data_IF_061061555871
#
_entry.id   IF_061061555871
#
_cell.length_a   1.000
_cell.length_b   1.000
_cell.length_c   1.000
_cell.angle_alpha   90.00
_cell.angle_beta   90.00
_cell.angle_gamma   90.00
#
_symmetry.space_group_name_H-M   'P 1'
#
loop_
_entity.id
_entity.type
_entity.pdbx_description
1 polymer ?
#
# COMPACT_ATOMS: atom_id res chain seq x y z
N UNK A 1 -16.73 21.94 83.06
CA UNK A 1 -17.54 21.74 81.80
C UNK A 1 -16.37 21.62 80.84
N UNK A 2 -16.27 19.94 80.86
CA UNK A 2 -15.14 19.40 79.43
C UNK A 2 -15.92 19.28 78.38
N UNK A 3 -15.38 19.91 77.05
CA UNK A 3 -15.35 19.70 75.98
C UNK A 3 -14.59 18.80 75.38
N UNK A 4 -14.84 17.57 75.16
CA UNK A 4 -13.86 16.46 74.50
C UNK A 4 -14.07 16.61 72.99
N UNK A 5 -12.69 17.20 72.35
CA UNK A 5 -13.01 17.24 70.86
C UNK A 5 -12.68 15.77 70.24
N UNK A 6 -13.06 15.33 69.65
CA UNK A 6 -12.88 14.10 68.74
C UNK A 6 -11.92 14.31 67.87
N UNK A 7 -10.69 13.83 67.28
CA UNK A 7 -10.30 14.18 66.11
C UNK A 7 -10.50 13.53 64.65
N UNK A 8 -11.36 14.05 63.52
CA UNK A 8 -11.49 13.04 62.64
C UNK A 8 -10.55 12.80 61.62
N UNK A 9 -10.34 11.66 61.76
CA UNK A 9 -9.54 10.97 60.71
C UNK A 9 -10.13 11.01 58.87
N UNK A 10 -9.24 12.12 58.39
CA UNK A 10 -9.50 12.10 56.98
C UNK A 10 -8.77 11.30 55.91
N UNK A 11 -9.09 9.93 55.74
CA UNK A 11 -8.01 8.94 55.09
C UNK A 11 -8.70 9.43 53.56
N UNK A 12 -7.21 10.08 53.11
CA UNK A 12 -6.72 9.95 51.46
C UNK A 12 -6.52 8.89 51.06
N UNK A 13 -7.28 8.09 50.15
CA UNK A 13 -7.39 7.00 49.53
C UNK A 13 -6.64 7.62 48.31
N UNK A 14 -5.02 7.09 48.16
CA UNK A 14 -4.70 7.67 47.16
C UNK A 14 -4.65 6.59 45.79
N UNK A 15 -6.05 6.91 44.91
CA UNK A 15 -6.16 5.89 43.85
C UNK A 15 -4.76 5.59 43.05
N UNK A 16 -4.16 4.57 42.91
CA UNK A 16 -3.17 4.64 41.65
C UNK A 16 -4.02 4.44 40.37
N UNK A 17 -3.74 5.20 39.40
CA UNK A 17 -4.44 5.03 38.09
C UNK A 17 -3.11 4.21 37.79
N UNK A 18 -3.27 2.83 36.98
CA UNK A 18 -2.23 2.27 36.45
C UNK A 18 -2.68 2.67 35.36
N UNK A 19 -2.03 3.34 34.61
CA UNK A 19 -1.89 3.36 33.19
C UNK A 19 -0.72 1.97 32.47
N UNK A 20 -2.04 1.13 31.56
CA UNK A 20 -1.65 0.38 31.19
C UNK A 20 -1.35 0.87 29.27
N UNK A 21 -0.24 1.46 29.25
CA UNK A 21 0.50 1.38 28.66
C UNK A 21 -0.04 0.79 27.28
N UNK A 22 -0.70 0.70 26.70
CA UNK A 22 -1.05 -0.88 24.86
C UNK A 22 0.11 -0.23 24.47
N UNK A 23 1.07 -1.14 24.54
CA UNK A 23 1.87 -1.32 23.64
C UNK A 23 1.41 -1.59 21.93
N UNK A 24 1.30 -0.80 21.39
CA UNK A 24 1.32 -1.08 19.84
C UNK A 24 2.48 -1.59 19.51
N UNK A 25 2.34 -3.49 19.40
CA UNK A 25 2.86 -4.13 18.54
C UNK A 25 3.02 -3.84 17.40
N UNK A 26 3.81 -3.19 16.91
CA UNK A 26 4.08 -2.94 15.85
C UNK A 26 5.09 -4.23 14.83
N UNK A 27 4.43 -5.58 15.11
CA UNK A 27 5.36 -6.51 14.40
C UNK A 27 5.64 -6.37 13.07
N UNK A 28 6.78 -6.21 12.51
CA UNK A 28 6.89 -6.47 10.95
C UNK A 28 6.26 -7.43 9.92
N UNK A 29 5.48 -6.69 9.37
CA UNK A 29 4.83 -7.60 8.59
C UNK A 29 5.74 -8.58 7.65
N UNK A 30 5.34 -10.02 7.90
CA UNK A 30 6.09 -10.78 6.70
C UNK A 30 5.18 -11.46 5.64
N UNK A 31 6.09 -11.58 4.46
CA UNK A 31 5.40 -12.44 2.98
C UNK A 31 6.56 -13.49 3.00
N UNK A 32 6.57 -14.21 2.06
CA UNK A 32 7.30 -15.89 1.69
C UNK A 32 7.76 -15.25 -0.15
N UNK A 33 8.52 -16.02 -0.28
CA UNK A 33 9.19 -16.17 -1.90
C UNK A 33 9.60 -17.13 -1.94
N UNK A 34 8.74 -18.75 -2.20
CA UNK A 34 9.15 -19.82 -2.42
C UNK A 34 9.19 -20.19 -0.78
N UNK A 35 8.15 -19.90 -0.13
CA UNK A 35 8.22 -20.54 1.54
C UNK A 35 9.60 -19.56 2.55
N UNK A 36 10.39 -19.07 1.80
CA UNK A 36 11.29 -18.37 2.66
C UNK A 36 10.88 -16.97 2.96
N UNK A 37 10.52 -16.34 4.20
CA UNK A 37 10.43 -15.12 4.67
C UNK A 37 11.12 -14.06 4.06
N UNK A 38 10.29 -12.95 4.23
CA UNK A 38 10.64 -11.76 3.59
C UNK A 38 9.75 -10.41 4.64
N UNK A 39 11.07 -9.81 4.30
CA UNK A 39 10.32 -8.60 5.81
C UNK A 39 10.06 -7.32 5.14
N UNK A 40 9.03 -7.02 5.42
CA UNK A 40 8.39 -5.70 4.93
C UNK A 40 8.42 -4.50 6.19
N UNK A 41 9.38 -3.83 5.62
CA UNK A 41 10.05 -1.96 6.01
C UNK A 41 8.80 -0.99 5.42
N UNK A 42 8.52 -0.05 6.96
CA UNK A 42 7.99 1.67 5.91
C UNK A 42 6.76 1.66 7.17
N UNK A 43 5.96 2.48 6.91
CA UNK A 43 4.66 2.85 6.96
C UNK A 43 3.26 1.68 6.27
N UNK A 44 2.52 1.03 7.28
CA UNK A 44 1.65 0.13 7.02
C UNK A 44 0.47 0.95 6.61
N UNK A 45 0.32 0.50 5.36
CA UNK A 45 -0.90 1.09 4.19
C UNK A 45 -2.49 0.34 5.38
N UNK A 46 -3.58 0.87 5.21
CA UNK A 46 -4.38 0.28 6.22
C UNK A 46 -6.01 0.90 5.40
N UNK A 47 -7.09 -0.11 5.34
CA UNK A 47 -8.51 0.77 4.82
C UNK A 47 -8.67 1.74 5.34
N UNK A 48 -9.30 2.81 4.80
CA UNK A 48 -9.89 3.83 5.33
C UNK A 48 -9.02 5.04 5.52
N UNK A 49 -7.49 4.81 4.78
CA UNK A 49 -6.27 5.66 5.56
C UNK A 49 -6.08 6.53 4.05
N UNK A 50 -5.68 7.76 3.70
CA UNK A 50 -5.65 8.42 2.45
C UNK A 50 -4.36 7.91 2.18
N UNK A 51 -4.02 7.47 1.31
CA UNK A 51 -2.84 7.18 0.84
C UNK A 51 -1.64 8.13 0.99
N UNK A 52 -0.38 8.01 1.23
CA UNK A 52 0.28 8.90 1.13
C UNK A 52 0.72 10.03 -0.41
N UNK A 53 0.95 10.92 0.15
CA UNK A 53 1.19 12.00 -0.59
C UNK A 53 2.72 12.08 -1.46
N UNK A 54 3.21 11.26 -2.58
CA UNK A 54 3.86 10.99 -3.24
C UNK A 54 4.26 11.35 -4.75
N UNK A 55 5.62 11.79 -5.30
CA UNK A 55 5.80 12.06 -6.50
C UNK A 55 6.40 11.19 -7.16
N UNK A 56 5.88 10.35 -8.21
CA UNK A 56 6.74 8.87 -8.82
C UNK A 56 7.00 9.13 -10.26
N UNK A 57 8.35 9.21 -10.61
CA UNK A 57 8.87 9.51 -12.07
C UNK A 57 7.68 8.16 -12.90
N UNK A 58 7.24 9.01 -14.06
CA UNK A 58 6.82 7.96 -15.30
C UNK A 58 7.73 7.78 -16.46
N UNK A 59 7.56 7.02 -17.41
CA UNK A 59 8.21 6.60 -18.44
C UNK A 59 9.28 7.53 -19.16
N UNK A 60 8.95 8.67 -18.86
CA UNK A 60 9.76 9.89 -19.28
C UNK A 60 10.42 10.59 -18.12
N UNK A 61 10.68 10.19 -17.44
CA UNK A 61 10.91 10.51 -16.05
C UNK A 61 10.43 11.67 -15.07
N UNK A 62 9.32 12.29 -15.76
CA UNK A 62 8.40 13.37 -15.24
C UNK A 62 7.65 12.56 -13.96
N UNK A 63 7.74 14.10 -12.55
CA UNK A 63 7.82 13.49 -11.71
C UNK A 63 6.21 13.84 -11.62
N UNK A 64 5.46 12.63 -11.39
CA UNK A 64 3.87 12.70 -11.28
C UNK A 64 3.72 12.40 -9.97
N UNK A 65 2.82 13.84 -9.60
CA UNK A 65 1.92 13.44 -8.44
C UNK A 65 0.52 12.53 -8.17
N UNK A 66 0.59 11.87 -6.92
CA UNK A 66 -0.31 10.36 -7.04
C UNK A 66 -1.44 11.34 -6.89
N UNK A 67 -1.33 12.40 -6.41
CA UNK A 67 -2.54 13.18 -6.08
C UNK A 67 -3.43 13.77 -7.31
N UNK A 68 -3.01 13.52 -8.99
CA UNK A 68 -3.43 13.83 -9.85
C UNK A 68 -4.03 13.00 -10.70
N UNK A 69 -4.32 11.68 -9.76
CA UNK A 69 -5.52 10.88 -10.14
C UNK A 69 -6.94 10.91 -9.23
N UNK A 70 -7.03 11.94 -8.35
CA UNK A 70 -7.95 11.68 -7.32
C UNK A 70 -9.43 11.98 -8.04
N UNK A 71 -9.53 12.58 -9.35
CA UNK A 71 -10.77 13.08 -10.14
C UNK A 71 -11.30 11.22 -10.53
N UNK A 72 -10.97 9.90 -10.00
CA UNK A 72 -11.50 9.20 -10.32
C UNK A 72 -11.13 7.89 -9.21
N UNK A 73 -11.81 7.24 -9.22
CA UNK A 73 -11.44 5.72 -8.76
C UNK A 73 -10.10 5.40 -9.27
N UNK A 74 -8.77 4.58 -8.63
CA UNK A 74 -7.79 4.41 -8.91
C UNK A 74 -7.32 3.01 -8.35
N UNK A 75 -7.20 1.91 -9.49
CA UNK A 75 -6.37 0.52 -9.27
C UNK A 75 -4.90 1.06 -9.36
N UNK A 76 -4.23 1.02 -7.96
CA UNK A 76 -2.72 0.71 -7.97
C UNK A 76 -2.66 -0.68 -7.77
N UNK A 77 -1.98 -1.08 -9.00
CA UNK A 77 -1.32 -2.82 -8.84
C UNK A 77 0.45 -2.43 -8.57
N UNK A 78 0.85 -3.00 -7.77
CA UNK A 78 2.12 -3.19 -7.09
C UNK A 78 2.46 -4.81 -7.49
N UNK A 79 3.76 -4.25 -8.07
CA UNK A 79 4.94 -5.33 -8.69
C UNK A 79 6.16 -5.40 -8.06
N UNK A 80 6.85 -6.19 -7.85
CA UNK A 80 8.43 -6.35 -7.69
C UNK A 80 9.01 -6.25 -8.64
N UNK A 81 8.88 -6.40 -9.46
CA UNK A 81 9.85 -6.20 -10.97
C UNK A 81 9.19 -6.68 -12.34
N UNK A 82 8.45 -5.88 -13.36
CA UNK A 82 7.94 -6.56 -14.86
C UNK A 82 8.52 -7.55 -14.98
N UNK A 83 10.08 -7.53 -15.29
CA UNK A 83 11.20 -8.45 -16.24
C UNK A 83 11.25 -10.01 -15.29
N UNK A 84 9.90 -9.53 -14.28
CA UNK A 84 9.59 -11.61 -14.06
C UNK A 84 8.00 -12.21 -14.42
N UNK A 85 7.96 -13.48 -14.75
CA UNK A 85 6.53 -13.77 -15.49
C UNK A 85 5.36 -13.65 -14.79
N UNK A 86 5.50 -13.70 -13.10
CA UNK A 86 4.26 -13.16 -12.84
C UNK A 86 3.83 -12.19 -12.11
N UNK A 87 4.58 -11.14 -12.59
CA UNK A 87 4.63 -9.88 -12.21
C UNK A 87 3.88 -9.17 -14.30
N UNK A 88 4.36 -9.63 -14.91
CA UNK A 88 3.88 -9.99 -16.48
C UNK A 88 2.65 -10.17 -16.71
N UNK A 89 2.42 -11.12 -16.27
CA UNK A 89 0.80 -12.08 -15.63
C UNK A 89 -0.01 -10.98 -15.11
N UNK A 90 0.73 -10.60 -13.88
CA UNK A 90 -0.75 -9.58 -13.27
C UNK A 90 -0.96 -8.09 -14.22
N UNK A 91 0.31 -7.70 -14.66
CA UNK A 91 0.04 -6.48 -15.72
C UNK A 91 -0.63 -6.66 -16.94
N UNK A 92 -0.70 -7.54 -17.11
CA UNK A 92 -1.89 -8.08 -18.91
C UNK A 92 -3.06 -8.14 -18.41
N UNK A 93 -3.14 -9.50 -17.16
CA UNK A 93 -4.42 -9.31 -16.94
C UNK A 93 -5.24 -8.16 -16.18
N UNK A 94 -4.76 -6.96 -15.80
CA UNK A 94 -5.14 -5.80 -15.13
C UNK A 94 -5.41 -4.51 -16.57
N UNK A 95 -4.45 -4.92 -17.65
CA UNK A 95 -4.63 -4.32 -18.93
C UNK A 95 -5.93 -4.89 -19.71
N UNK A 96 -5.79 -6.47 -19.72
CA UNK A 96 -6.52 -6.56 -20.99
C UNK A 96 -8.02 -6.90 -20.33
N UNK A 97 -8.06 -7.76 -19.41
CA UNK A 97 -9.37 -8.26 -18.89
C UNK A 97 -10.36 -7.44 -17.51
N UNK A 98 -9.73 -6.00 -18.43
CA UNK A 98 -10.45 -5.12 -17.30
C UNK A 98 -11.85 -4.71 -17.88
N UNK A 99 -12.58 -5.19 -18.74
CA UNK A 99 -13.99 -5.31 -19.57
C UNK A 99 -14.35 -3.62 -19.78
N UNK A 100 -13.22 -2.87 -20.09
CA UNK A 100 -13.44 -1.39 -20.29
C UNK A 100 -13.32 -0.56 -19.14
N UNK A 101 -12.97 -0.75 -17.91
CA UNK A 101 -12.99 -0.35 -16.57
C UNK A 101 -11.97 0.88 -16.53
N UNK A 102 -11.24 0.74 -17.56
CA UNK A 102 -9.58 1.79 -17.80
C UNK A 102 -10.33 3.21 -18.88
N UNK A 103 -11.98 2.64 -19.29
CA UNK A 103 -12.58 4.39 -18.90
C UNK A 103 -12.76 4.85 -18.27
N UNK A 104 -13.44 4.69 -17.00
CA UNK A 104 -13.99 4.35 -15.97
C UNK A 104 -12.91 5.08 -14.99
N UNK A 105 -12.13 4.33 -14.95
CA UNK A 105 -11.05 4.56 -13.43
C UNK A 105 -9.48 4.66 -14.01
N UNK A 106 -8.67 4.95 -13.05
CA UNK A 106 -7.54 5.17 -13.23
C UNK A 106 -6.72 3.90 -13.02
N UNK A 107 -6.08 3.22 -13.93
CA UNK A 107 -5.58 1.99 -13.94
C UNK A 107 -3.62 2.18 -13.85
N UNK A 108 -2.85 2.16 -12.56
CA UNK A 108 -1.60 2.14 -12.10
C UNK A 108 -1.07 1.11 -12.31
N UNK A 109 0.28 0.91 -12.79
CA UNK A 109 1.66 -0.33 -11.88
C UNK A 109 2.45 1.12 -11.51
N UNK A 110 2.95 0.24 -10.46
CA UNK A 110 4.25 0.63 -9.87
C UNK A 110 5.25 -0.03 -9.35
N UNK A 111 6.50 -0.06 -9.42
CA UNK A 111 7.50 -1.31 -9.23
C UNK A 111 8.93 -0.31 -9.23
N UNK A 112 10.17 -1.29 -8.44
CA UNK A 112 10.89 -0.42 -9.00
C UNK A 112 12.34 -0.62 -9.63
N UNK A 113 11.30 -1.27 -11.11
CA UNK A 113 11.95 -1.10 -11.97
C UNK A 113 12.41 0.86 -12.71
N UNK A 114 13.39 0.57 -13.44
CA UNK A 114 13.64 2.05 -13.94
C UNK A 114 12.91 2.59 -14.93
N UNK A 115 12.67 3.54 -14.91
CA UNK A 115 11.67 3.87 -16.07
C UNK A 115 11.75 4.03 -17.50
N UNK A 116 13.33 3.08 -18.28
CA UNK A 116 13.54 2.85 -19.41
C UNK A 116 12.86 1.46 -19.05
N UNK A 117 13.30 0.48 -18.22
CA UNK A 117 12.31 -0.63 -18.51
C UNK A 117 10.88 -1.03 -18.44
N UNK A 118 10.33 0.10 -17.68
CA UNK A 118 9.23 -0.10 -17.43
C UNK A 118 8.86 0.08 -18.84
N UNK A 119 9.38 1.51 -19.54
CA UNK A 119 8.86 1.88 -21.00
C UNK A 119 8.76 0.64 -22.09
N UNK A 120 10.22 -0.05 -22.09
CA UNK A 120 10.63 -1.50 -22.61
C UNK A 120 9.54 -2.48 -22.54
N UNK A 121 9.19 -2.88 -21.44
CA UNK A 121 8.02 -3.40 -21.17
C UNK A 121 6.87 -3.34 -21.64
N UNK A 122 6.29 -1.68 -21.72
CA UNK A 122 5.00 -1.41 -21.90
C UNK A 122 4.44 -1.68 -23.73
N UNK A 123 6.03 -0.99 -24.21
CA UNK A 123 5.96 -1.34 -25.69
C UNK A 123 5.98 -2.30 -26.03
N UNK A 124 6.61 -3.57 -25.41
CA UNK A 124 7.01 -5.15 -26.07
C UNK A 124 5.36 -5.76 -25.85
N UNK A 125 4.85 -5.63 -24.49
CA UNK A 125 3.63 -6.03 -24.38
C UNK A 125 2.50 -5.53 -24.72
N UNK A 126 2.95 -4.46 -25.72
CA UNK A 126 1.84 -3.53 -26.22
C UNK A 126 0.36 -2.62 -25.14
N UNK A 127 0.88 -2.13 -23.84
CA UNK A 127 0.39 -1.64 -22.86
C UNK A 127 -0.12 -0.48 -23.11
N UNK A 128 -0.67 0.35 -22.92
CA UNK A 128 -1.26 1.80 -23.13
C UNK A 128 -2.19 2.35 -22.45
N UNK A 129 -2.97 1.53 -21.61
CA UNK A 129 -4.19 2.19 -20.79
C UNK A 129 -3.77 1.72 -19.18
N UNK A 130 -2.43 1.47 -18.87
CA UNK A 130 -1.96 1.89 -17.64
C UNK A 130 -0.91 2.53 -17.83
N UNK A 131 -1.16 3.67 -16.61
CA UNK A 131 0.13 4.08 -16.35
C UNK A 131 1.28 3.67 -15.42
N UNK A 132 2.67 3.69 -16.00
CA UNK A 132 3.75 2.96 -15.20
C UNK A 132 4.36 4.12 -13.83
N UNK A 133 4.67 3.65 -13.61
CA UNK A 133 5.15 4.97 -12.23
C UNK A 133 6.37 3.90 -11.47
N UNK A 134 7.67 4.46 -10.82
CA UNK A 134 8.94 3.78 -10.57
C UNK A 134 8.90 4.56 -9.36
N UNK A 135 9.05 3.50 -8.72
CA UNK A 135 9.69 3.44 -7.11
C UNK A 135 11.42 3.26 -6.87
N UNK A 136 12.15 3.59 -8.35
CA UNK A 136 13.42 3.24 -8.01
C UNK A 136 14.66 4.14 -7.42
N UNK A 137 14.39 5.71 -7.29
CA UNK A 137 15.41 6.27 -6.76
C UNK A 137 14.97 5.80 -4.77
N UNK A 138 14.34 6.41 -4.10
CA UNK A 138 14.72 6.41 -2.60
C UNK A 138 13.45 5.58 -2.46
N UNK A 139 13.00 4.77 -2.71
CA UNK A 139 12.07 3.66 -2.44
C UNK A 139 10.78 4.37 -1.64
N UNK A 140 10.88 5.47 -1.71
CA UNK A 140 9.17 6.25 -0.78
C UNK A 140 7.92 5.55 -0.84
N UNK A 141 7.65 5.67 -2.10
CA UNK A 141 6.48 4.82 -2.22
C UNK A 141 5.92 3.26 -1.24
N UNK A 142 7.04 2.79 -1.34
CA UNK A 142 7.60 1.45 -0.81
C UNK A 142 7.38 1.26 0.50
N UNK A 143 8.56 2.50 1.38
CA UNK A 143 8.77 3.07 2.78
C UNK A 143 7.29 3.36 3.09
N UNK A 144 6.45 4.34 2.55
CA UNK A 144 4.99 5.53 2.97
C UNK A 144 3.67 4.33 2.96
N UNK A 145 3.82 3.16 2.01
CA UNK A 145 3.14 2.28 2.30
C UNK A 145 3.64 0.86 2.79
N UNK A 146 4.65 0.79 3.42
CA UNK A 146 5.21 -0.54 4.16
C UNK A 146 5.61 -1.69 3.57
N UNK A 147 5.24 -1.51 1.92
CA UNK A 147 5.41 -2.64 0.71
C UNK A 147 7.22 -2.62 0.29
N UNK A 148 7.84 -1.97 1.53
CA UNK A 148 9.04 -2.15 0.62
C UNK A 148 9.66 -4.01 1.89
N UNK A 149 10.40 -3.88 0.55
CA UNK A 149 11.13 -5.43 1.44
C UNK A 149 12.49 -5.39 1.70
N UNK A 150 13.06 -5.68 2.73
CA UNK A 150 14.07 -5.28 3.31
C UNK A 150 15.64 -6.15 2.57
N UNK A 151 15.28 -7.30 2.37
CA UNK A 151 16.31 -8.03 2.01
C UNK A 151 16.77 -8.12 0.39
N UNK A 152 15.77 -7.72 -0.48
CA UNK A 152 15.96 -7.74 -1.41
C UNK A 152 15.83 -6.33 -2.17
N UNK A 153 15.36 -5.26 -1.60
CA UNK A 153 14.71 -3.78 -1.97
C UNK A 153 13.62 -3.44 -2.70
N UNK A 154 13.35 -5.19 -3.22
CA UNK A 154 11.83 -4.80 -4.05
C UNK A 154 10.47 -4.77 -3.26
N UNK A 155 9.50 -4.12 -3.92
CA UNK A 155 8.20 -4.01 -3.70
C UNK A 155 7.71 -5.73 -3.39
N UNK A 156 6.64 -5.37 -2.44
CA UNK A 156 5.88 -6.82 -2.45
C UNK A 156 4.64 -6.44 -2.76
N UNK A 157 4.43 -7.91 -3.83
CA UNK A 157 3.11 -7.47 -4.44
C UNK A 157 2.00 -7.08 -4.13
N UNK A 158 1.53 -6.43 -4.08
CA UNK A 158 -0.03 -5.76 -3.77
C UNK A 158 -1.42 -5.36 -4.79
N UNK A 159 -2.24 -4.94 -4.29
CA UNK A 159 -3.45 -4.52 -5.35
C UNK A 159 -4.33 -3.54 -4.82
N UNK A 160 -4.33 -1.91 -4.81
CA UNK A 160 -5.15 -1.21 -3.60
C UNK A 160 -6.17 -0.54 -4.68
N UNK A 161 -7.45 -0.36 -4.30
CA UNK A 161 -8.02 0.59 -4.88
C UNK A 161 -8.67 1.93 -3.85
N UNK A 162 -8.49 2.90 -4.47
CA UNK A 162 -8.17 3.96 -4.33
C UNK A 162 -9.92 4.69 -4.79
N UNK A 163 -10.41 5.50 -3.81
CA UNK A 163 -11.60 6.38 -4.15
C UNK A 163 -10.90 7.41 -4.43
N UNK A 164 -11.34 8.77 -5.12
CA UNK A 164 -11.60 10.06 -5.94
C UNK A 164 -11.05 11.00 -5.03
N UNK A 165 -10.99 10.35 -3.55
CA UNK A 165 -10.16 11.56 -2.33
C UNK A 165 -8.86 10.45 -2.17
N UNK A 166 -8.47 9.76 -2.68
CA UNK A 166 -7.09 9.07 -2.16
C UNK A 166 -7.37 7.77 -1.22
N UNK A 167 -8.50 8.08 -0.74
CA UNK A 167 -8.86 7.03 0.30
C UNK A 167 -8.58 5.64 0.05
N UNK A 168 -8.07 4.81 0.76
CA UNK A 168 -7.61 3.20 0.27
C UNK A 168 -9.29 2.60 0.88
N UNK A 169 -9.67 1.98 -0.48
CA UNK A 169 -10.94 1.24 -0.17
C UNK A 169 -10.91 0.41 0.02
N UNK A 170 -9.87 -0.85 -0.68
CA UNK A 170 -9.63 -2.62 -1.20
C UNK A 170 -8.06 -2.24 -0.99
N UNK A 171 -7.48 -3.57 -0.25
CA UNK A 171 -6.20 -3.18 0.18
C UNK A 171 -5.70 -4.92 0.11
N UNK A 172 -5.11 -5.54 -0.36
CA UNK A 172 -4.55 -6.77 -0.86
C UNK A 172 -2.79 -6.56 -1.01
N UNK A 173 -2.34 -7.78 -0.05
CA UNK A 173 -0.79 -7.70 0.01
C UNK A 173 -0.46 -9.26 0.23
N UNK A 174 0.16 -9.76 -0.91
CA UNK A 174 0.23 -11.52 -1.08
C UNK A 174 1.14 -11.85 -0.10
N UNK A 175 0.63 -12.90 0.24
CA UNK A 175 1.25 -13.35 1.41
C UNK A 175 2.66 -14.27 0.95
N UNK A 176 2.51 -14.67 -0.37
CA UNK A 176 3.61 -15.75 -1.44
C UNK A 176 3.79 -14.75 -2.40
N UNK A 177 4.87 -14.45 -2.70
CA UNK A 177 5.40 -13.09 -3.79
C UNK A 177 5.36 -13.91 -5.03
N UNK A 178 5.39 -15.36 -5.22
CA UNK A 178 5.36 -15.79 -6.49
C UNK A 178 3.85 -15.86 -6.84
N UNK A 179 2.59 -15.77 -6.25
CA UNK A 179 1.43 -15.60 -6.48
C UNK A 179 0.71 -14.31 -6.61
N UNK A 180 -0.53 -14.54 -7.51
CA UNK A 180 -0.90 -13.07 -8.23
C UNK A 180 -2.34 -12.88 -6.99
N UNK A 181 -2.34 -11.50 -6.61
CA UNK A 181 -3.39 -11.16 -5.77
C UNK A 181 -5.14 -11.13 -6.81
N UNK A 182 -5.89 -11.10 -6.17
CA UNK A 182 -7.22 -11.46 -6.47
C UNK A 182 -7.61 -10.25 -7.28
N UNK A 183 -6.70 -9.52 -8.78
CA UNK A 183 -7.16 -8.85 -9.47
C UNK A 183 -8.62 -8.70 -9.95
N UNK A 184 -9.50 -9.90 -10.01
CA UNK A 184 -11.10 -9.52 -10.64
C UNK A 184 -11.65 -8.77 -9.45
N UNK A 185 -11.71 -9.57 -7.99
CA UNK A 185 -12.08 -8.65 -6.74
C UNK A 185 -11.85 -7.46 -6.66
N UNK A 186 -10.82 -7.08 -7.23
CA UNK A 186 -10.37 -5.47 -7.02
C UNK A 186 -11.04 -4.62 -8.23
N UNK A 187 -10.83 -5.39 -9.26
CA UNK A 187 -11.53 -5.03 -10.54
C UNK A 187 -13.70 -4.44 -10.23
N UNK A 188 -13.81 -5.45 -9.11
CA UNK A 188 -15.12 -5.62 -9.15
C UNK A 188 -15.42 -4.61 -8.09
N UNK A 189 -14.82 -4.21 -7.51
CA UNK A 189 -14.77 -3.39 -6.26
C UNK A 189 -14.68 -1.69 -6.37
N UNK A 190 -13.27 -1.93 -7.57
CA UNK A 190 -13.69 -0.71 -8.36
C UNK A 190 -14.86 -0.22 -8.67
N UNK A 191 -15.33 -0.97 -9.51
CA UNK A 191 -16.63 -0.76 -9.98
C UNK A 191 -18.21 -0.07 -9.61
N UNK A 192 -18.14 -0.88 -8.09
CA UNK A 192 -19.03 0.07 -7.14
C UNK A 192 -18.75 1.15 -6.03
N UNK A 193 -17.54 1.70 -6.33
CA UNK A 193 -17.82 3.26 -6.18
C UNK A 193 -18.19 4.32 -6.98
#
# INVERSE_FOLDING_TARGET
MNRKITPVLFLYSLGFLTYTALSWGGGAQTITLKGKPLTLIGEKSQVGKTLPNLRLPDLGLNMVDLRSFHDKVTILSIVPSLDTPTCDKQTHILSEDNKGLDKAVNLITVSRDLPFAQKRFAKEAKINNITFLSDYRDAEFGKSTGLLIKENRLLARAIFVLDQKGIIRYLEIVSELAKLPDIERAMEFARSL
#
